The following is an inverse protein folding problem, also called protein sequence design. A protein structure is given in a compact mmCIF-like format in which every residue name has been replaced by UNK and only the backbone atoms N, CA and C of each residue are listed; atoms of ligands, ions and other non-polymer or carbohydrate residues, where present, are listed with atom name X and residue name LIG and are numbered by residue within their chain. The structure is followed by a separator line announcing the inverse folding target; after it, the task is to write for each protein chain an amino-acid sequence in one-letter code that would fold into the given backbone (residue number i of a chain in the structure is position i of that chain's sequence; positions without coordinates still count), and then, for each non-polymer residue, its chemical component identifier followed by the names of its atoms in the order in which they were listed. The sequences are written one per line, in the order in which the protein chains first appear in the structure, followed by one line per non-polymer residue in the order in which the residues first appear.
data_IF_376071531579
#
_entry.id   IF_376071531579
#
_cell.length_a   1.000
_cell.length_b   1.000
_cell.length_c   1.000
_cell.angle_alpha   90.00
_cell.angle_beta   90.00
_cell.angle_gamma   90.00
#
_symmetry.space_group_name_H-M   'P 1'
#
loop_
_entity.id
_entity.type
_entity.pdbx_description
1 polymer ?
#
# COMPACT_ATOMS: atom_id res chain seq x y z
N UNK A 1 6.78 15.76 7.67
CA UNK A 1 5.91 15.03 7.61
C UNK A 1 5.06 14.18 8.98
N UNK A 2 4.25 14.47 9.65
CA UNK A 2 3.92 12.97 10.81
C UNK A 2 3.16 11.94 9.96
N UNK A 3 3.61 10.86 9.61
CA UNK A 3 3.23 9.52 9.53
C UNK A 3 1.75 9.35 10.38
N UNK A 4 1.20 9.34 9.97
CA UNK A 4 -0.05 8.59 11.63
C UNK A 4 0.16 7.05 10.97
N UNK A 5 1.10 6.41 11.79
CA UNK A 5 1.16 5.39 12.09
C UNK A 5 -0.16 4.47 12.84
N UNK A 6 -0.81 4.08 12.09
CA UNK A 6 -2.42 3.72 12.56
C UNK A 6 -2.06 2.24 14.10
N UNK A 7 -2.30 2.71 15.15
CA UNK A 7 -2.01 2.14 16.19
C UNK A 7 -2.99 0.52 15.65
N UNK A 8 -2.48 -0.37 15.91
CA UNK A 8 -2.88 -1.76 15.50
C UNK A 8 -3.94 -2.64 16.03
N UNK A 9 -4.19 -2.04 17.04
CA UNK A 9 -5.16 -2.72 17.82
C UNK A 9 -6.77 -2.20 17.96
N UNK A 10 -6.70 -0.58 18.13
CA UNK A 10 -7.78 -0.23 17.99
C UNK A 10 -8.84 0.13 16.61
N UNK A 11 -7.99 -0.18 15.33
CA UNK A 11 -8.68 -0.31 13.86
C UNK A 11 -9.21 -1.74 13.83
N UNK A 12 -8.65 -3.04 14.10
CA UNK A 12 -9.08 -4.43 13.60
C UNK A 12 -10.28 -4.70 14.74
N UNK A 13 -10.40 -3.84 15.90
CA UNK A 13 -11.59 -3.81 16.48
C UNK A 13 -12.77 -3.96 16.05
N UNK A 14 -12.86 -2.92 14.87
CA UNK A 14 -14.40 -2.75 13.86
C UNK A 14 -14.16 -3.84 13.10
N UNK A 15 -13.76 -4.76 12.56
CA UNK A 15 -13.34 -5.50 11.43
C UNK A 15 -14.13 -6.99 11.20
N UNK A 16 -14.84 -7.25 12.74
CA UNK A 16 -15.10 -8.63 12.66
C UNK A 16 -14.22 -9.93 13.48
N UNK A 17 -14.70 -11.03 14.10
CA UNK A 17 -13.88 -12.09 14.59
C UNK A 17 -13.04 -12.95 14.41
N UNK A 18 -12.46 -12.41 13.06
CA UNK A 18 -11.50 -13.38 12.94
C UNK A 18 -10.12 -13.49 13.93
N UNK A 19 -9.36 -14.68 14.24
CA UNK A 19 -8.69 -14.37 14.93
C UNK A 19 -7.49 -13.77 14.42
N UNK A 20 -6.82 -12.73 14.88
CA UNK A 20 -5.78 -12.19 13.93
C UNK A 20 -4.22 -13.10 14.42
N UNK A 21 -4.42 -14.24 15.04
CA UNK A 21 -3.42 -14.61 15.96
C UNK A 21 -2.31 -15.46 14.86
N UNK A 22 -2.90 -15.69 13.39
CA UNK A 22 -2.28 -16.65 12.65
C UNK A 22 -1.80 -15.67 11.64
N UNK A 23 -2.38 -14.07 11.40
CA UNK A 23 -2.19 -13.73 10.58
C UNK A 23 -0.61 -12.47 10.75
N UNK A 24 -0.02 -12.44 9.76
CA UNK A 24 1.26 -11.14 10.07
C UNK A 24 0.55 -10.24 9.11
N UNK A 25 -0.15 -8.87 10.34
CA UNK A 25 0.07 -7.91 10.11
C UNK A 25 0.81 -6.76 9.78
N UNK A 26 1.11 -6.06 8.55
CA UNK A 26 2.44 -5.55 7.98
C UNK A 26 1.84 -3.80 7.81
N UNK A 27 2.33 -2.46 8.73
CA UNK A 27 1.72 -1.54 8.51
C UNK A 27 2.81 -0.72 7.22
N UNK A 28 2.07 -0.52 5.97
CA UNK A 28 3.33 0.01 5.06
C UNK A 28 3.64 1.83 5.61
N UNK A 29 5.22 2.07 5.39
CA UNK A 29 5.54 3.13 5.46
C UNK A 29 6.24 3.60 4.31
N UNK A 30 5.71 4.70 3.36
CA UNK A 30 5.96 5.22 2.58
C UNK A 30 7.34 5.97 2.44
N UNK A 31 7.96 6.47 3.68
CA UNK A 31 9.20 7.40 3.99
C UNK A 31 10.66 5.94 4.15
N UNK A 32 10.32 4.68 4.19
CA UNK A 32 11.11 3.31 4.75
C UNK A 32 11.56 2.94 3.53
N UNK A 33 12.85 3.56 2.29
CA UNK A 33 13.43 3.91 1.53
C UNK A 33 14.14 1.61 1.75
N UNK A 34 14.65 1.96 2.96
CA UNK A 34 15.16 0.44 3.31
C UNK A 34 13.96 -0.81 2.60
N UNK A 35 12.39 -0.66 2.97
CA UNK A 35 11.94 -1.51 2.67
C UNK A 35 10.91 -1.32 1.36
N UNK A 36 11.50 -0.33 0.40
CA UNK A 36 11.06 -0.44 -0.62
C UNK A 36 11.74 -0.50 -1.62
N UNK A 37 10.90 -1.26 -2.99
CA UNK A 37 11.67 -1.96 -4.18
C UNK A 37 11.10 -1.05 -5.39
N UNK A 38 11.98 -1.07 -6.19
CA UNK A 38 11.87 -0.47 -7.44
C UNK A 38 11.34 -1.82 -7.91
N UNK A 39 9.70 -1.34 -8.84
CA UNK A 39 9.11 -2.27 -9.91
C UNK A 39 8.92 -1.77 -11.45
N UNK A 40 9.97 -0.38 -11.08
CA UNK A 40 9.82 0.53 -12.76
C UNK A 40 9.62 1.69 -12.74
N UNK A 41 9.67 1.98 -14.13
CA UNK A 41 9.57 3.64 -14.25
C UNK A 41 8.07 3.43 -14.93
N UNK A 42 7.44 4.68 -14.45
CA UNK A 42 6.08 5.30 -15.30
C UNK A 42 6.12 5.73 -16.42
N UNK A 43 5.54 5.32 -17.58
CA UNK A 43 5.71 6.10 -19.08
C UNK A 43 6.23 7.88 -18.46
N UNK A 44 5.55 8.34 -17.88
CA UNK A 44 6.08 9.76 -17.33
C UNK A 44 7.45 9.74 -17.32
N UNK A 45 8.23 8.83 -16.76
CA UNK A 45 9.55 9.03 -16.30
C UNK A 45 9.55 8.86 -14.88
N UNK A 46 8.65 8.38 -13.78
CA UNK A 46 8.78 9.15 -12.28
C UNK A 46 8.79 7.02 -12.50
N UNK A 47 10.16 6.93 -11.44
CA UNK A 47 10.12 5.96 -10.85
C UNK A 47 9.07 5.30 -10.11
N UNK A 48 8.58 3.59 -10.05
CA UNK A 48 7.28 3.63 -9.57
C UNK A 48 8.38 2.51 -8.31
N UNK A 49 7.93 2.03 -7.39
CA UNK A 49 8.61 1.98 -5.94
C UNK A 49 7.16 0.81 -5.09
N UNK A 50 7.47 0.20 -4.60
CA UNK A 50 6.38 -0.55 -3.84
C UNK A 50 6.63 -1.33 -2.52
N UNK A 51 6.11 -1.78 -1.97
CA UNK A 51 6.29 -2.20 -0.32
C UNK A 51 7.21 -3.57 -0.89
N UNK A 52 8.59 -3.83 -0.22
CA UNK A 52 9.11 -5.05 -0.67
C UNK A 52 8.04 -6.18 -0.15
N UNK A 53 7.31 -6.26 1.17
CA UNK A 53 6.97 -7.45 1.09
C UNK A 53 5.75 -7.89 0.09
N UNK A 54 5.14 -6.60 -0.66
CA UNK A 54 4.45 -6.87 -1.65
C UNK A 54 5.04 -7.04 -3.06
N UNK A 55 6.06 -6.37 -3.13
CA UNK A 55 6.77 -6.70 -4.22
C UNK A 55 7.14 -8.24 -4.43
N UNK A 56 7.92 -8.91 -3.90
CA UNK A 56 8.57 -10.15 -3.47
C UNK A 56 7.35 -11.67 -3.09
N UNK A 57 5.96 -11.35 -2.93
CA UNK A 57 5.19 -12.14 -2.99
C UNK A 57 4.60 -12.97 -4.24
N UNK A 58 4.66 -14.47 -3.82
CA UNK A 58 3.68 -15.26 -5.10
C UNK A 58 2.19 -14.85 -5.76
N UNK A 59 1.45 -14.20 -4.97
CA UNK A 59 0.07 -13.99 -4.92
C UNK A 59 -0.01 -12.46 -4.52
N UNK A 60 -0.42 -11.78 -5.07
CA UNK A 60 -0.92 -10.58 -4.56
C UNK A 60 -2.46 -10.40 -4.83
N UNK A 61 -2.98 -9.94 -3.53
CA UNK A 61 -4.48 -9.54 -3.72
C UNK A 61 -4.66 -8.60 -3.28
N UNK A 62 -5.33 -7.62 -3.62
CA UNK A 62 -5.56 -6.20 -3.49
C UNK A 62 -7.18 -5.90 -2.92
N UNK A 63 -7.99 -5.69 -2.29
CA UNK A 63 -8.84 -5.31 -1.45
C UNK A 63 -9.34 -4.16 -1.12
N UNK A 64 -10.70 -3.40 -1.89
CA UNK A 64 -10.87 -2.16 -1.21
C UNK A 64 -12.08 -1.76 -1.75
N UNK A 65 -12.70 -0.86 -1.84
CA UNK A 65 -14.20 -0.19 -2.59
C UNK A 65 -13.65 0.51 -3.59
N UNK A 66 -14.81 0.15 -4.70
CA UNK A 66 -15.21 1.22 -6.12
C UNK A 66 -15.81 2.49 -5.91
N UNK A 67 -15.16 3.58 -5.56
CA UNK A 67 -16.16 4.97 -5.08
C UNK A 67 -15.59 6.06 -6.04
N UNK A 68 -16.58 7.12 -6.29
CA UNK A 68 -16.01 8.38 -7.23
C UNK A 68 -15.06 8.65 -6.43
N UNK A 69 -13.45 9.55 -7.09
CA UNK A 69 -12.29 9.83 -6.30
C UNK A 69 -12.34 11.33 -7.56
N UNK A 70 -12.71 12.10 -6.93
CA UNK A 70 -11.88 13.71 -7.87
C UNK A 70 -10.54 13.60 -8.61
N UNK A 71 -9.61 13.16 -8.05
CA UNK A 71 -8.50 13.33 -8.66
C UNK A 71 -8.16 11.87 -9.90
N UNK A 72 -8.43 10.81 -9.28
CA UNK A 72 -8.46 9.33 -10.21
C UNK A 72 -9.30 9.06 -10.97
N UNK A 73 -10.68 9.73 -11.28
CA UNK A 73 -11.77 9.25 -11.53
C UNK A 73 -12.54 8.26 -10.42
N UNK A 74 -12.11 6.72 -10.27
CA UNK A 74 -12.46 6.07 -9.03
C UNK A 74 -11.83 5.83 -8.53
N UNK A 75 -12.26 5.12 -7.15
CA UNK A 75 -10.83 4.46 -5.82
C UNK A 75 -10.97 2.73 -6.42
N UNK A 76 -9.79 2.17 -5.59
CA UNK A 76 -9.72 0.81 -5.76
C UNK A 76 -8.79 0.27 -7.09
N UNK A 77 -9.30 -0.93 -7.64
CA UNK A 77 -8.05 -1.59 -8.63
C UNK A 77 -6.43 -0.95 -8.74
N UNK A 78 -6.02 -1.21 -9.28
CA UNK A 78 -4.70 -0.49 -9.25
C UNK A 78 -4.35 0.78 -7.69
N UNK A 79 -5.18 1.81 -7.99
CA UNK A 79 -4.67 2.39 -6.63
C UNK A 79 -4.68 1.79 -5.03
N UNK A 80 -4.89 0.57 -5.06
CA UNK A 80 -4.58 -0.61 -3.95
C UNK A 80 -3.67 -1.06 -3.64
N UNK A 81 -2.57 -0.74 -4.95
CA UNK A 81 -1.27 -1.00 -5.32
C UNK A 81 -0.77 -0.78 -4.50
N UNK A 82 0.32 -0.10 -3.49
CA UNK A 82 0.96 0.53 -2.79
C UNK A 82 2.30 0.73 -3.12
N UNK A 83 2.22 2.06 -4.64
CA UNK A 83 3.25 2.38 -5.42
C UNK A 83 3.12 3.59 -4.94
N UNK A 84 4.54 3.91 -4.32
CA UNK A 84 5.09 5.31 -4.13
C UNK A 84 5.72 5.83 -5.87
N UNK A 85 5.54 7.07 -6.25
CA UNK A 85 6.34 7.56 -7.21
C UNK A 85 7.24 8.62 -6.78
N UNK A 86 8.04 7.91 -7.15
CA UNK A 86 9.53 8.89 -7.10
C UNK A 86 9.91 9.80 -8.79
N UNK A 87 9.41 11.31 -8.77
CA UNK A 87 10.40 11.58 -9.97
C UNK A 87 11.92 11.51 -9.48
N UNK A 88 13.01 11.23 -10.53
CA UNK A 88 14.03 11.41 -10.90
C UNK A 88 14.04 12.44 -11.37
N UNK A 89 15.15 13.55 -10.55
CA UNK A 89 15.33 15.00 -10.93
C UNK A 89 16.60 15.04 -11.99
#
# INVERSE_FOLDING_TARGET
MNIQKHNDKEKFKSYQPISYQNLTVINHNPDDQANSEKIGTSRLGTDIEVNGVFATADVKIATGSITPCMLAGWTGGGKNGDARCLKQA
#
